data_IF_308736746553
#
_entry.id   IF_308736746553
#
_cell.length_a   1.000
_cell.length_b   1.000
_cell.length_c   1.000
_cell.angle_alpha   90.00
_cell.angle_beta   90.00
_cell.angle_gamma   90.00
#
_symmetry.space_group_name_H-M   'P 1'
#
loop_
_entity.id
_entity.type
_entity.pdbx_description
1 polymer ?
#
# COMPACT_ATOMS: atom_id res chain seq x y z
N UNK A 1 26.06 11.96 -0.09
CA UNK A 1 24.52 12.88 0.74
C UNK A 1 23.51 11.93 0.70
N UNK A 2 23.19 11.33 1.98
CA UNK A 2 21.90 10.61 2.29
C UNK A 2 20.53 11.57 1.64
N UNK A 3 20.34 10.96 1.01
CA UNK A 3 18.80 11.98 1.01
C UNK A 3 17.73 10.81 1.86
N UNK A 4 17.47 11.48 2.92
CA UNK A 4 16.55 10.95 4.04
C UNK A 4 15.24 11.31 3.48
N UNK A 5 14.33 10.34 2.81
CA UNK A 5 13.62 10.43 2.27
C UNK A 5 12.33 10.55 3.70
N UNK A 6 11.44 11.59 3.94
CA UNK A 6 10.71 11.03 5.44
C UNK A 6 9.57 10.49 4.73
N UNK A 7 9.71 9.25 5.25
CA UNK A 7 8.34 8.10 5.40
C UNK A 7 7.56 8.07 6.50
N UNK A 8 6.03 8.24 5.87
CA UNK A 8 5.07 8.12 6.63
C UNK A 8 4.42 6.78 7.31
N UNK A 9 4.14 6.14 8.46
CA UNK A 9 3.98 4.94 8.83
C UNK A 9 5.38 4.04 8.91
N UNK A 10 6.14 4.36 8.32
CA UNK A 10 7.70 3.35 8.68
C UNK A 10 8.08 3.22 6.97
N UNK A 11 7.35 2.90 6.16
CA UNK A 11 7.75 1.95 4.72
C UNK A 11 6.95 3.29 3.65
N UNK A 12 5.74 4.25 3.61
CA UNK A 12 5.15 4.56 3.16
C UNK A 12 5.79 5.76 2.52
N UNK A 13 6.25 6.05 1.42
CA UNK A 13 6.85 6.78 1.06
C UNK A 13 5.91 8.01 0.57
N UNK A 14 6.55 9.54 1.38
CA UNK A 14 5.31 10.54 0.63
C UNK A 14 6.31 11.23 -0.20
N UNK A 15 5.15 11.79 -1.17
CA UNK A 15 5.51 13.04 -2.66
C UNK A 15 5.62 14.35 -1.27
N UNK A 16 6.30 15.05 -1.71
CA UNK A 16 6.43 16.54 -2.01
C UNK A 16 5.48 17.30 -2.27
N UNK A 17 4.67 17.08 -3.41
CA UNK A 17 3.25 17.63 -4.18
C UNK A 17 2.07 17.19 -3.32
N UNK A 18 1.93 18.18 -2.13
CA UNK A 18 0.90 18.10 -1.41
C UNK A 18 -0.57 18.12 -1.72
N UNK A 19 -1.19 17.61 -2.89
CA UNK A 19 -2.10 17.58 -3.34
C UNK A 19 -2.86 16.48 -3.83
N UNK A 20 -2.55 15.12 -3.30
CA UNK A 20 -3.62 14.05 -3.11
C UNK A 20 -3.42 13.40 -2.22
N UNK A 21 -4.29 12.73 -1.16
CA UNK A 21 -4.71 12.00 -0.55
C UNK A 21 -5.75 11.63 -1.37
N UNK A 22 -5.72 10.49 -2.31
CA UNK A 22 -6.71 9.86 -2.90
C UNK A 22 -6.64 9.54 -4.06
N UNK A 23 -5.26 9.55 -4.42
CA UNK A 23 -4.44 9.01 -5.99
C UNK A 23 -4.55 7.28 -6.18
N UNK A 24 -5.19 6.86 -6.71
CA UNK A 24 -5.54 5.38 -6.66
C UNK A 24 -5.04 5.76 -8.40
N UNK A 25 -4.16 4.63 -8.70
CA UNK A 25 -4.06 4.12 -10.38
C UNK A 25 -5.56 4.33 -11.41
N UNK A 26 -5.63 5.25 -12.56
CA UNK A 26 -7.10 5.00 -13.57
C UNK A 26 -7.17 3.78 -13.79
N UNK A 27 -6.29 2.90 -14.02
CA UNK A 27 -6.23 1.48 -14.46
C UNK A 27 -6.14 0.60 -14.15
N UNK A 28 -6.58 -0.54 -14.40
CA UNK A 28 -5.97 -1.58 -13.36
C UNK A 28 -4.89 -2.92 -14.32
N UNK A 29 -4.98 -2.00 -15.17
CA UNK A 29 -3.42 -2.30 -16.35
C UNK A 29 -2.25 -1.78 -15.48
N UNK A 30 -1.39 -2.32 -14.58
CA UNK A 30 -0.28 -1.34 -14.15
C UNK A 30 1.16 -1.74 -14.74
N UNK A 31 1.58 -0.64 -15.69
CA UNK A 31 3.20 -1.10 -15.90
C UNK A 31 3.71 -1.32 -14.72
N UNK A 32 5.41 -1.61 -15.17
CA UNK A 32 6.10 -1.95 -14.25
C UNK A 32 7.13 -1.93 -14.89
N UNK A 33 8.41 -1.65 -14.13
CA UNK A 33 9.61 -1.69 -14.66
C UNK A 33 10.91 -2.35 -13.69
N UNK A 34 11.45 -3.10 -13.51
CA UNK A 34 12.70 -4.05 -12.79
C UNK A 34 13.98 -3.51 -13.30
N UNK A 35 14.40 -2.73 -11.88
CA UNK A 35 15.76 -2.29 -12.07
C UNK A 35 16.80 -3.31 -12.32
N UNK A 36 18.35 -3.08 -12.97
CA UNK A 36 18.63 -4.05 -13.07
C UNK A 36 19.77 -4.74 -12.14
N UNK A 37 19.44 -3.78 -11.20
CA UNK A 37 20.16 -4.08 -9.63
C UNK A 37 19.13 -5.32 -8.92
N UNK A 38 18.05 -4.95 -9.41
CA UNK A 38 16.62 -6.32 -9.01
C UNK A 38 16.73 -7.49 -9.91
N UNK A 39 17.67 -7.49 -11.32
CA UNK A 39 17.29 -9.02 -11.91
C UNK A 39 17.39 -10.00 -11.14
N UNK A 40 18.21 -10.39 -10.31
CA UNK A 40 18.83 -11.58 -9.40
C UNK A 40 16.69 -11.97 -8.39
N UNK A 41 16.62 -10.66 -8.11
CA UNK A 41 14.68 -10.93 -7.62
C UNK A 41 13.64 -10.99 -8.65
N UNK A 42 13.96 -11.02 -10.21
CA UNK A 42 12.98 -10.79 -10.64
C UNK A 42 11.60 -11.72 -10.75
N UNK A 43 11.92 -13.02 -10.21
CA UNK A 43 11.07 -14.11 -10.03
C UNK A 43 10.02 -13.96 -8.68
N UNK A 44 10.97 -13.29 -7.51
CA UNK A 44 10.00 -12.55 -6.52
C UNK A 44 8.75 -11.72 -6.70
N UNK A 45 9.63 -10.69 -7.34
CA UNK A 45 8.14 -9.83 -8.04
C UNK A 45 7.48 -9.94 -9.00
N UNK A 46 7.62 -11.06 -9.22
CA UNK A 46 6.73 -11.68 -10.38
C UNK A 46 5.50 -12.48 -9.76
N UNK A 47 6.23 -13.58 -8.90
CA UNK A 47 5.54 -14.24 -7.82
C UNK A 47 4.19 -13.03 -6.90
N UNK A 48 4.73 -11.99 -6.50
CA UNK A 48 4.26 -10.78 -5.54
C UNK A 48 3.14 -10.54 -6.69
N UNK A 49 3.44 -10.22 -7.79
CA UNK A 49 2.28 -9.52 -8.72
C UNK A 49 1.34 -10.16 -9.00
N UNK A 50 1.75 -11.42 -8.97
CA UNK A 50 0.83 -12.74 -9.59
C UNK A 50 -0.04 -13.22 -8.07
N UNK A 51 0.69 -13.27 -7.24
CA UNK A 51 -0.59 -12.91 -5.68
C UNK A 51 -1.64 -12.23 -5.89
N UNK A 52 -1.49 -10.90 -6.40
CA UNK A 52 -2.20 -9.83 -6.44
C UNK A 52 -3.46 -10.31 -7.64
N UNK A 53 -2.81 -10.37 -8.79
CA UNK A 53 -3.51 -10.68 -10.13
C UNK A 53 -4.06 -11.67 -9.78
N UNK A 54 -4.06 -12.81 -9.65
CA UNK A 54 -4.85 -14.15 -9.22
C UNK A 54 -6.25 -13.75 -8.91
N UNK A 55 -6.11 -13.01 -7.92
CA UNK A 55 -7.33 -12.85 -6.99
C UNK A 55 -8.18 -11.46 -6.86
N UNK A 56 -7.53 -10.69 -8.15
CA UNK A 56 -8.03 -9.02 -8.30
C UNK A 56 -8.12 -9.15 -10.03
N UNK A 57 -8.93 -7.85 -9.94
CA UNK A 57 -8.49 -7.54 -11.74
C UNK A 57 -7.47 -6.59 -12.19
N UNK A 58 -6.74 -6.40 -11.07
CA UNK A 58 -5.31 -5.56 -11.29
C UNK A 58 -4.61 -6.49 -12.07
N UNK A 59 -3.60 -6.03 -13.09
CA UNK A 59 -2.67 -6.89 -14.13
C UNK A 59 -1.67 -6.20 -13.93
N UNK A 60 -0.31 -7.15 -14.36
CA UNK A 60 0.61 -5.72 -14.53
C UNK A 60 1.44 -6.21 -15.85
N UNK A 61 2.11 -5.27 -16.73
CA UNK A 61 2.38 -5.61 -18.13
C UNK A 61 4.07 -4.83 -17.72
N UNK A 62 4.62 -5.27 -18.32
CA UNK A 62 6.13 -4.41 -18.96
C UNK A 62 6.05 -3.09 -19.58
N UNK A 63 6.35 -2.41 -19.17
CA UNK A 63 6.54 -0.91 -19.50
C UNK A 63 6.97 -0.56 -20.86
N UNK A 64 6.19 0.11 -21.76
CA UNK A 64 6.61 0.55 -22.88
C UNK A 64 6.96 2.33 -23.01
N UNK A 65 5.76 2.62 -23.55
CA UNK A 65 5.85 4.11 -23.08
C UNK A 65 4.97 5.18 -21.84
N UNK A 66 4.65 4.34 -21.40
CA UNK A 66 3.62 5.12 -19.87
C UNK A 66 4.18 5.82 -19.38
N UNK A 67 3.78 6.86 -18.96
CA UNK A 67 4.64 7.70 -18.17
C UNK A 67 4.33 7.27 -16.57
N UNK A 68 3.03 6.79 -16.12
CA UNK A 68 3.33 6.43 -14.60
C UNK A 68 3.10 4.70 -14.76
N UNK A 69 4.31 4.39 -13.91
CA UNK A 69 4.42 2.97 -13.71
C UNK A 69 4.74 2.49 -12.40
N UNK A 70 4.95 1.22 -11.98
CA UNK A 70 6.09 0.79 -11.31
C UNK A 70 7.36 0.80 -11.09
N UNK A 71 7.85 1.13 -10.37
CA UNK A 71 9.61 0.29 -10.40
C UNK A 71 9.93 -0.10 -9.19
N UNK A 72 9.78 -1.43 -9.09
CA UNK A 72 10.78 -2.08 -7.98
C UNK A 72 12.35 -1.68 -8.28
N UNK A 73 12.92 -1.11 -6.70
CA UNK A 73 13.84 -0.62 -6.61
C UNK A 73 14.49 -1.24 -5.45
N UNK A 74 15.44 -0.75 -4.75
CA UNK A 74 15.85 -0.67 -3.45
C UNK A 74 16.37 0.18 -2.45
N UNK A 75 15.91 1.41 -3.30
CA UNK A 75 15.52 3.05 -2.82
C UNK A 75 14.11 3.24 -3.28
N UNK A 76 12.96 4.07 -2.05
CA UNK A 76 12.15 4.86 -2.49
C UNK A 76 11.83 5.88 -2.77
N UNK A 77 10.47 6.04 -3.27
CA UNK A 77 10.11 6.93 -4.47
C UNK A 77 9.64 8.67 -3.79
N UNK A 78 9.41 9.52 -5.27
CA UNK A 78 9.14 11.14 -5.14
C UNK A 78 7.93 11.83 -6.19
N UNK A 79 7.17 11.10 -6.94
CA UNK A 79 6.63 11.58 -8.07
C UNK A 79 6.81 10.95 -9.24
N UNK A 80 5.61 10.35 -10.17
CA UNK A 80 5.86 9.68 -11.35
C UNK A 80 6.30 8.54 -11.16
N UNK A 81 7.08 7.92 -11.48
CA UNK A 81 7.50 6.44 -11.42
C UNK A 81 7.27 5.75 -9.65
N UNK A 82 6.52 5.39 -9.61
CA UNK A 82 5.76 4.66 -8.27
C UNK A 82 6.81 3.55 -7.53
N UNK A 83 7.37 3.46 -6.62
CA UNK A 83 8.20 2.52 -6.24
C UNK A 83 7.92 1.41 -5.28
N UNK A 84 8.52 0.59 -5.42
CA UNK A 84 8.32 -0.62 -4.66
C UNK A 84 9.68 -1.28 -4.10
N UNK A 85 9.90 -1.58 -2.71
CA UNK A 85 10.90 -1.31 -2.02
C UNK A 85 11.66 -3.43 -1.82
N UNK A 86 12.62 -3.48 -2.45
CA UNK A 86 12.46 -4.97 -2.50
C UNK A 86 13.85 -5.38 -1.91
N UNK A 87 14.16 -5.22 -0.46
CA UNK A 87 15.07 -5.27 -0.14
C UNK A 87 15.94 -6.70 -0.03
N UNK A 88 17.60 -6.71 0.03
CA UNK A 88 17.74 -8.44 0.45
C UNK A 88 16.71 -9.41 0.98
N UNK A 89 15.95 -9.23 2.22
CA UNK A 89 15.06 -10.15 3.29
C UNK A 89 13.91 -10.12 2.71
N UNK A 90 13.24 -9.30 1.86
CA UNK A 90 11.90 -9.12 1.43
C UNK A 90 11.89 -10.52 0.96
N UNK A 91 10.64 -10.98 1.45
CA UNK A 91 10.32 -12.47 0.86
C UNK A 91 8.92 -11.73 -0.03
N UNK A 92 7.90 -12.76 -1.07
CA UNK A 92 7.25 -12.31 -2.02
C UNK A 92 6.03 -11.49 -1.14
N UNK A 93 5.88 -11.99 0.03
CA UNK A 93 4.86 -11.14 0.42
C UNK A 93 5.47 -9.73 1.02
N UNK A 94 6.83 -9.24 1.28
CA UNK A 94 7.11 -7.93 1.55
C UNK A 94 6.93 -7.45 0.29
N UNK A 95 7.12 -7.64 -0.89
CA UNK A 95 6.87 -7.43 -2.28
C UNK A 95 5.24 -6.97 -2.25
N UNK A 96 4.76 -7.49 -2.18
CA UNK A 96 3.00 -7.69 -2.59
C UNK A 96 2.46 -6.54 -1.47
N UNK A 97 3.24 -6.36 -0.42
CA UNK A 97 2.75 -4.97 0.73
C UNK A 97 2.84 -3.52 0.28
N UNK A 98 4.51 -3.87 -0.14
CA UNK A 98 4.76 -2.44 -0.71
C UNK A 98 4.05 -2.19 -2.16
N UNK A 99 3.59 -3.37 -3.34
CA UNK A 99 3.06 -3.04 -4.20
C UNK A 99 1.62 -2.54 -3.84
N UNK A 100 0.46 -3.51 -3.02
CA UNK A 100 -0.24 -2.90 -2.12
C UNK A 100 -0.17 -1.40 -1.94
N UNK A 101 1.10 -0.96 -1.09
CA UNK A 101 0.90 0.98 -0.78
C UNK A 101 1.05 1.55 -2.31
N UNK A 102 1.48 0.91 -2.95
CA UNK A 102 1.79 1.53 -4.35
C UNK A 102 0.83 1.96 -4.82
N UNK A 103 -0.62 0.86 -4.96
CA UNK A 103 -1.77 0.82 -5.29
C UNK A 103 -2.78 2.15 -4.45
N UNK A 104 -2.32 2.58 -3.30
CA UNK A 104 -2.87 3.32 -2.57
C UNK A 104 -3.70 2.85 -1.15
N UNK A 105 -3.39 2.09 -0.70
CA UNK A 105 -3.68 1.16 0.53
C UNK A 105 -2.50 1.64 1.68
N UNK A 106 -3.33 2.26 3.07
CA UNK A 106 -2.39 2.22 4.29
C UNK A 106 -2.40 1.54 5.12
N UNK A 107 -1.57 1.41 6.00
CA UNK A 107 -1.60 0.02 7.47
C UNK A 107 -2.63 -0.14 7.73
N UNK A 108 -3.13 -1.39 7.94
CA UNK A 108 -4.49 -1.55 9.21
C UNK A 108 -4.43 -1.02 10.31
N UNK A 109 -3.08 -1.08 10.64
CA UNK A 109 -2.96 -0.64 12.46
C UNK A 109 -3.22 1.20 12.44
N UNK A 110 -3.71 1.58 11.25
CA UNK A 110 -3.68 3.20 11.54
C UNK A 110 -4.98 3.45 10.38
N UNK A 111 -5.99 2.85 10.22
CA UNK A 111 -7.62 2.68 10.66
C UNK A 111 -8.16 3.53 11.76
N UNK A 112 -8.70 4.31 11.44
CA UNK A 112 -9.62 5.09 12.61
C UNK A 112 -10.23 4.58 13.27
N UNK A 113 -11.05 3.35 13.15
CA UNK A 113 -11.47 2.11 14.34
C UNK A 113 -10.76 1.16 14.98
N UNK A 114 -9.25 1.20 14.60
CA UNK A 114 -7.94 0.36 15.12
C UNK A 114 -8.41 0.34 16.82
N UNK A 115 -8.48 1.13 17.39
CA UNK A 115 -8.85 1.71 18.84
C UNK A 115 -10.18 0.33 19.66
N UNK A 116 -10.94 -0.33 18.65
CA UNK A 116 -11.68 -1.30 19.24
C UNK A 116 -11.26 -2.74 19.12
N UNK A 117 -9.78 -3.06 18.58
CA UNK A 117 -9.30 -4.06 18.30
C UNK A 117 -8.17 -4.09 18.51
N UNK A 118 -6.57 -3.24 18.67
CA UNK A 118 -5.57 -3.36 19.33
C UNK A 118 -5.51 -2.05 20.16
N UNK A 119 -4.52 -2.43 21.01
CA UNK A 119 -4.32 -1.06 22.10
C UNK A 119 -2.44 -0.97 21.19
N UNK A 120 -2.20 0.66 21.29
CA UNK A 120 -0.89 0.65 21.32
C UNK A 120 0.15 1.24 22.63
N UNK A 121 1.15 0.40 22.47
CA UNK A 121 2.36 0.79 23.54
C UNK A 121 3.03 1.48 23.64
N UNK A 122 2.77 2.90 24.01
CA UNK A 122 3.67 4.17 23.50
C UNK A 122 4.72 4.43 23.88
N UNK A 123 4.57 3.59 25.17
CA UNK A 123 6.17 3.56 26.31
C UNK A 123 7.24 2.46 25.64
N UNK A 124 6.90 1.94 24.99
CA UNK A 124 7.32 0.65 23.99
C UNK A 124 8.14 1.07 22.86
N UNK A 125 7.54 2.61 21.90
CA UNK A 125 8.23 2.53 20.87
C UNK A 125 9.26 3.59 21.03
N UNK A 126 10.28 3.44 19.97
CA UNK A 126 11.35 4.11 19.55
C UNK A 126 11.07 5.33 19.79
N UNK A 127 11.99 6.12 20.14
CA UNK A 127 11.77 8.04 20.18
C UNK A 127 12.00 8.55 18.55
N UNK A 128 11.00 9.40 18.51
CA UNK A 128 10.94 9.57 16.65
C UNK A 128 10.04 9.01 16.07
N UNK A 129 9.66 7.80 16.26
CA UNK A 129 8.85 6.42 15.50
C UNK A 129 7.34 6.56 15.78
N UNK A 130 6.93 7.47 16.91
CA UNK A 130 5.40 7.71 17.54
C UNK A 130 4.66 8.08 16.59
N UNK A 131 4.86 8.77 15.52
CA UNK A 131 4.21 8.92 13.95
C UNK A 131 3.78 8.16 12.98
N UNK A 132 4.22 6.89 13.19
CA UNK A 132 4.17 5.76 12.65
C UNK A 132 3.10 4.96 12.85
N UNK A 133 2.69 5.56 13.93
CA UNK A 133 1.33 4.63 14.98
C UNK A 133 0.36 5.76 14.91
N UNK A 134 -0.08 6.46 14.25
CA UNK A 134 -1.16 7.27 13.64
C UNK A 134 -1.90 7.30 12.99
N UNK A 135 -3.21 7.73 13.42
CA UNK A 135 -4.38 6.73 12.80
C UNK A 135 -4.65 8.09 11.49
N UNK A 136 -5.10 7.31 10.42
CA UNK A 136 -5.49 8.03 9.21
C UNK A 136 -7.23 7.94 8.82
N UNK A 137 -7.46 8.85 8.31
CA UNK A 137 -8.72 8.70 7.76
C UNK A 137 -8.80 8.28 6.21
N UNK A 138 -9.39 6.84 5.87
CA UNK A 138 -9.72 6.52 4.64
C UNK A 138 -10.56 5.56 4.27
N UNK A 139 -10.92 4.84 3.82
CA UNK A 139 -11.76 3.82 3.05
C UNK A 139 -11.96 2.87 3.51
N UNK A 140 -13.04 2.49 4.75
CA UNK A 140 -12.90 0.82 5.23
C UNK A 140 -13.22 0.13 4.17
N UNK A 141 -14.37 0.68 3.44
CA UNK A 141 -15.31 -0.31 2.65
C UNK A 141 -16.15 -1.16 3.11
N UNK A 142 -16.57 -0.36 4.78
CA UNK A 142 -17.39 -1.18 5.54
C UNK A 142 -17.07 -2.81 5.86
N UNK A 143 -15.65 -3.35 5.17
CA UNK A 143 -14.60 -4.21 5.89
C UNK A 143 -14.45 -4.06 7.16
N UNK A 144 -14.74 -5.48 7.81
CA UNK A 144 -14.00 -5.19 9.19
C UNK A 144 -12.68 -5.21 9.51
N UNK A 145 -11.98 -5.07 10.44
CA UNK A 145 -10.77 -4.78 11.02
C UNK A 145 -9.80 -5.94 10.81
N UNK A 146 -8.78 -6.43 10.21
CA UNK A 146 -8.20 -7.61 10.01
C UNK A 146 -6.53 -7.35 10.37
N UNK A 147 -6.93 -7.72 11.58
CA UNK A 147 -5.50 -7.56 12.67
C UNK A 147 -4.41 -8.95 11.85
N UNK A 148 -4.91 -10.13 10.71
CA UNK A 148 -3.97 -10.60 10.00
C UNK A 148 -4.07 -9.99 8.78
N UNK A 149 -3.85 -9.00 8.12
CA UNK A 149 -3.92 -8.33 7.01
C UNK A 149 -2.83 -8.23 6.70
N UNK A 150 -1.59 -8.43 5.36
CA UNK A 150 -0.12 -8.27 4.81
C UNK A 150 -0.11 -7.39 5.11
N UNK A 151 -1.01 -5.74 5.32
CA UNK A 151 -0.55 -4.89 5.78
C UNK A 151 -0.92 -4.43 7.61
N UNK A 152 -1.00 -5.28 8.11
CA UNK A 152 -1.26 -4.85 8.98
C UNK A 152 0.50 -4.90 10.05
N UNK A 153 0.86 -3.87 10.77
CA UNK A 153 2.12 -4.30 11.92
C UNK A 153 2.62 -5.61 12.84
N UNK A 154 3.31 -5.93 12.61
CA UNK A 154 3.92 -7.06 13.74
C UNK A 154 3.90 -6.46 15.38
N UNK A 155 3.62 -6.98 16.35
CA UNK A 155 3.69 -6.61 17.47
C UNK A 155 4.59 -5.91 17.91
N UNK A 156 5.87 -6.29 17.65
CA UNK A 156 6.72 -5.65 17.90
C UNK A 156 7.95 -4.32 17.04
N UNK A 157 7.11 -4.07 15.99
CA UNK A 157 7.76 -3.10 15.13
C UNK A 157 7.70 -2.08 15.96
N UNK A 158 8.93 -0.90 15.57
CA UNK A 158 9.24 0.05 16.04
C UNK A 158 9.66 -0.05 17.69
N UNK A 159 9.95 -0.95 18.16
CA UNK A 159 10.16 -1.75 19.48
C UNK A 159 11.36 -0.97 20.33
N UNK A 160 11.31 -0.06 21.44
CA UNK A 160 12.25 0.46 21.67
C UNK A 160 13.37 -0.58 22.60
N UNK A 161 12.83 -1.76 23.31
CA UNK A 161 13.12 -2.43 24.38
C UNK A 161 12.67 -4.03 24.43
N UNK A 162 12.16 -4.51 22.81
CA UNK A 162 11.91 -5.54 22.42
C UNK A 162 10.38 -6.33 23.06
N UNK A 163 9.67 -5.36 24.03
CA UNK A 163 8.28 -5.15 24.27
C UNK A 163 7.56 -5.08 23.41
N UNK A 164 6.24 -5.67 23.01
CA UNK A 164 5.11 -5.10 22.29
C UNK A 164 4.62 -3.87 21.93
N UNK A 165 5.20 -3.29 20.72
CA UNK A 165 4.11 -1.62 20.82
C UNK A 165 3.31 -1.57 20.08
N UNK A 166 2.61 -3.06 19.72
CA UNK A 166 0.98 -3.11 19.83
C UNK A 166 0.44 -4.84 19.78
N UNK A 167 -0.88 -4.31 20.61
CA UNK A 167 -1.43 -5.92 21.64
C UNK A 167 -2.42 -5.87 20.79
N UNK A 168 -3.35 -6.84 20.18
CA UNK A 168 -4.65 -7.21 19.94
C UNK A 168 -5.48 -7.77 21.40
N UNK A 169 -6.76 -6.28 21.12
CA UNK A 169 -7.42 -6.95 22.63
C UNK A 169 -8.12 -8.41 22.76
N UNK A 170 -8.14 -9.24 21.51
CA UNK A 170 -8.69 -10.47 21.10
C UNK A 170 -7.39 -11.14 21.01
N UNK A 171 -7.31 -13.05 20.97
CA UNK A 171 -6.18 -13.44 20.64
C UNK A 171 -5.86 -13.28 19.50
N UNK A 172 -5.14 -13.12 18.51
CA UNK A 172 -4.76 -13.42 17.21
C UNK A 172 -3.33 -13.88 16.83
N UNK A 173 -3.42 -15.12 16.55
CA UNK A 173 -2.36 -15.80 15.66
C UNK A 173 -2.25 -15.05 14.35
N UNK A 174 -0.74 -14.14 13.94
CA UNK A 174 -0.34 -14.18 12.85
C UNK A 174 -0.39 -12.75 12.55
N UNK A 175 -0.33 -12.02 13.56
CA UNK A 175 -0.11 -10.89 13.31
C UNK A 175 0.73 -10.07 13.09
N UNK A 176 0.92 -9.37 11.84
CA UNK A 176 2.32 -8.95 11.29
C UNK A 176 3.04 -10.07 10.20
N UNK A 177 2.23 -10.77 9.87
CA UNK A 177 2.14 -11.77 9.04
C UNK A 177 2.54 -11.25 7.42
N UNK A 178 3.87 -11.87 7.04
CA UNK A 178 3.67 -11.53 5.56
C UNK A 178 4.04 -12.37 4.54
N UNK A 179 3.28 -13.52 4.52
CA UNK A 179 2.75 -14.66 4.04
C UNK A 179 2.67 -14.76 2.45
N UNK A 180 0.78 -14.01 2.94
CA UNK A 180 -0.11 -13.56 1.71
C UNK A 180 -1.41 -13.16 1.95
N UNK A 181 -1.95 -12.62 1.00
CA UNK A 181 -2.98 -11.36 1.27
C UNK A 181 -4.11 -11.98 1.84
N UNK A 182 -4.67 -11.54 2.96
CA UNK A 182 -6.15 -11.94 3.25
C UNK A 182 -7.52 -11.79 2.27
N UNK A 183 -8.68 -12.40 2.54
CA UNK A 183 -9.43 -12.24 1.89
C UNK A 183 -10.10 -10.45 2.16
N UNK A 184 -9.62 -9.99 3.23
CA UNK A 184 -10.27 -8.81 3.66
C UNK A 184 -9.07 -7.93 2.92
N UNK A 185 -7.88 -8.34 2.15
CA UNK A 185 -6.91 -7.89 1.76
C UNK A 185 -7.61 -7.44 0.18
N UNK A 186 -7.76 -8.63 -0.47
CA UNK A 186 -8.46 -8.95 -1.70
C UNK A 186 -9.22 -8.20 -1.82
N UNK A 187 -10.72 -8.28 -1.06
CA UNK A 187 -11.63 -7.74 -1.24
C UNK A 187 -12.06 -6.01 -1.37
N UNK A 188 -10.52 -5.89 -0.39
CA UNK A 188 -10.31 -4.01 -0.32
C UNK A 188 -9.87 -3.90 -1.97
N UNK A 189 -8.76 -4.45 -2.31
CA UNK A 189 -8.88 -4.20 -3.99
C UNK A 189 -9.71 -4.25 -5.03
N UNK A 190 -10.76 -5.09 -4.75
CA UNK A 190 -11.90 -5.48 -5.64
C UNK A 190 -12.84 -4.15 -5.49
N UNK A 191 -13.09 -3.56 -4.35
CA UNK A 191 -14.01 -2.46 -3.96
C UNK A 191 -13.05 -1.30 -3.98
N UNK A 192 -11.74 -1.11 -3.91
CA UNK A 192 -11.10 0.12 -4.26
C UNK A 192 -11.37 0.03 -6.34
N UNK A 193 -10.88 -0.82 -6.84
CA UNK A 193 -10.55 -0.83 -7.84
C UNK A 193 -11.76 -1.02 -8.77
N UNK A 194 -12.86 -1.12 -8.22
CA UNK A 194 -14.41 -1.61 -8.44
C UNK A 194 -14.46 -3.11 -9.79
N UNK A 195 -13.51 -4.38 -9.44
CA UNK A 195 -13.65 -5.18 -9.63
C UNK A 195 -14.62 -6.11 -10.26
N UNK A 196 -14.83 -6.24 -11.28
CA UNK A 196 -16.44 -7.21 -11.40
C UNK A 196 -17.78 -5.80 -11.98
N UNK A 197 -17.66 -5.11 -11.78
CA UNK A 197 -18.15 -4.02 -12.02
C UNK A 197 -17.81 -3.33 -13.74
N UNK A 198 -18.86 -4.47 -14.57
CA UNK A 198 -18.53 -3.89 -16.22
C UNK A 198 -19.18 -2.18 -16.21
N UNK A 199 -17.90 -1.67 -16.67
CA UNK A 199 -18.42 -0.35 -17.03
C UNK A 199 -19.34 -0.19 -17.76
N UNK A 200 -20.74 -0.28 -17.61
CA UNK A 200 -21.25 0.68 -18.74
C UNK A 200 -21.31 1.88 -19.30
N UNK A 201 -20.41 2.07 -20.52
CA UNK A 201 -19.84 3.38 -20.90
C UNK A 201 -20.78 4.50 -20.44
N UNK A 202 -20.34 4.94 -19.00
CA UNK A 202 -20.48 6.50 -18.79
C UNK A 202 -19.75 7.69 -19.75
N UNK A 203 -20.13 7.95 -21.26
CA UNK A 203 -19.70 8.82 -21.88
C UNK A 203 -19.87 9.88 -21.07
N UNK A 204 -18.29 10.39 -20.35
CA UNK A 204 -18.59 11.38 -19.86
C UNK A 204 -18.88 12.50 -21.41
N UNK A 205 -20.31 13.31 -21.65
CA UNK A 205 -20.45 13.96 -22.72
C UNK A 205 -19.66 15.76 -21.88
N UNK A 206 -18.08 15.84 -22.77
CA UNK A 206 -18.29 16.80 -22.69
C UNK A 206 -19.42 18.03 -23.05
N UNK A 207 -20.65 18.88 -22.20
CA UNK A 207 -20.92 19.76 -22.58
C UNK A 207 -20.04 20.87 -22.51
N UNK A 208 -20.09 21.65 -23.62
CA UNK A 208 -19.79 22.73 -24.08
C UNK A 208 -20.44 23.85 -22.99
N UNK A 209 -19.64 24.48 -21.66
CA UNK A 209 -19.95 25.49 -21.35
C UNK A 209 -20.28 26.69 -22.50
N UNK A 210 -21.26 27.62 -22.15
CA UNK A 210 -21.67 28.51 -22.88
C UNK A 210 -21.41 29.78 -21.91
N UNK A 211 -20.31 30.30 -23.07
CA UNK A 211 -19.54 31.89 -22.47
C UNK A 211 -20.86 32.81 -22.78
N UNK A 212 -21.37 33.05 -22.32
CA UNK A 212 -22.08 34.59 -22.66
C UNK A 212 -21.20 35.81 -21.79
N UNK A 213 -20.73 36.31 -23.06
CA UNK A 213 -20.00 37.52 -22.69
C UNK A 213 -20.78 38.90 -22.28
N UNK A 214 -20.31 39.69 -21.56
CA UNK A 214 -21.00 40.96 -21.00
C UNK A 214 -20.11 41.81 -21.82
#
# INVERSE_FOLDING_TARGET
MSNDFALREGDIVLSDDRNAVGSRWLTTKIPYEISSDLVSRTGDILAAMEMLSKHTCITFHERTTETDYLCASFVGYKGGKQLVFVGPQCIVGNIVHEVLHALGFHHEHTRTDRGQYITILSENIMSGKEKNFQMYDGETFNLAYDTTSIMHYGSGFFSSNGLPTIVAKKDVTGMGQRVKMTETDVKRVKELYNCGTKYSNYSQKCTKSDHREI
#
